data_IF_728991542942
#
_entry.id   IF_728991542942
#
_cell.length_a   1.000
_cell.length_b   1.000
_cell.length_c   1.000
_cell.angle_alpha   90.00
_cell.angle_beta   90.00
_cell.angle_gamma   90.00
#
_symmetry.space_group_name_H-M   'P 1'
#
loop_
_entity.id
_entity.type
_entity.pdbx_description
1 polymer ?
#
# COMPACT_ATOMS: atom_id res chain seq x y z
N UNK A 1 24.48 -6.59 -3.82
CA UNK A 1 23.44 -6.25 -4.06
C UNK A 1 22.69 -6.37 -4.94
N UNK A 2 23.08 -5.40 -6.46
CA UNK A 2 22.22 -5.38 -7.34
C UNK A 2 21.77 -6.59 -8.11
N UNK A 3 22.80 -7.80 -7.61
CA UNK A 3 22.22 -9.03 -8.53
C UNK A 3 21.19 -9.80 -7.39
N UNK A 4 21.71 -9.41 -6.34
CA UNK A 4 20.86 -10.13 -5.03
C UNK A 4 19.46 -9.81 -5.21
N UNK A 5 19.05 -8.50 -5.51
CA UNK A 5 17.60 -7.89 -5.38
C UNK A 5 17.55 -8.29 -6.90
N UNK A 6 18.15 -8.35 -7.77
CA UNK A 6 17.54 -9.03 -8.80
C UNK A 6 16.61 -10.32 -8.79
N UNK A 7 17.35 -11.15 -7.96
CA UNK A 7 17.37 -12.86 -7.20
C UNK A 7 15.79 -12.79 -6.49
N UNK A 8 15.58 -11.43 -5.69
CA UNK A 8 14.38 -11.41 -5.03
C UNK A 8 13.26 -10.91 -6.00
N UNK A 9 13.50 -10.20 -6.87
CA UNK A 9 12.71 -9.68 -7.96
C UNK A 9 12.07 -11.06 -8.21
N UNK A 10 12.39 -11.71 -8.65
CA UNK A 10 12.65 -12.93 -9.97
C UNK A 10 11.75 -13.68 -8.79
N UNK A 11 11.46 -13.60 -7.66
CA UNK A 11 10.30 -14.79 -6.82
C UNK A 11 9.05 -13.65 -7.40
N UNK A 12 8.76 -12.90 -7.01
CA UNK A 12 7.59 -12.12 -7.51
C UNK A 12 7.04 -12.15 -8.99
N UNK A 13 7.88 -12.30 -10.30
CA UNK A 13 7.91 -12.19 -11.07
C UNK A 13 7.30 -10.94 -11.71
N UNK A 14 5.81 -10.91 -12.38
CA UNK A 14 5.39 -9.68 -13.09
C UNK A 14 4.24 -9.64 -12.25
N UNK A 15 4.17 -9.94 -10.90
CA UNK A 15 3.27 -9.73 -9.97
C UNK A 15 3.09 -8.03 -10.14
N UNK A 16 1.92 -7.80 -10.54
CA UNK A 16 1.92 -5.87 -10.71
C UNK A 16 1.11 -5.81 -9.47
N UNK A 17 1.69 -5.85 -8.14
CA UNK A 17 1.18 -5.03 -7.44
C UNK A 17 2.24 -3.68 -6.71
N UNK A 18 1.75 -2.48 -6.24
CA UNK A 18 3.12 -1.26 -6.52
C UNK A 18 3.70 -1.64 -4.86
N UNK A 19 2.95 -2.14 -3.77
CA UNK A 19 3.29 -2.82 -2.71
C UNK A 19 4.78 -3.45 -2.71
N UNK A 20 4.27 -4.47 -3.36
CA UNK A 20 5.97 -5.32 -3.84
C UNK A 20 6.72 -4.80 -4.13
N UNK A 21 7.08 -4.01 -5.54
CA UNK A 21 7.97 -3.01 -5.83
C UNK A 21 8.39 -1.65 -4.88
N UNK A 22 7.52 -0.74 -4.05
CA UNK A 22 7.81 -0.31 -3.31
C UNK A 22 8.98 -0.74 -1.91
N UNK A 23 8.62 -1.92 -1.43
CA UNK A 23 9.13 -2.96 -0.50
C UNK A 23 10.78 -3.16 -1.53
N UNK A 24 10.70 -3.79 -2.73
CA UNK A 24 12.13 -4.16 -3.40
C UNK A 24 12.72 -2.84 -3.70
N UNK A 25 12.45 -1.84 -4.05
CA UNK A 25 13.35 -0.49 -3.92
C UNK A 25 13.80 -0.36 -2.71
N UNK A 26 13.16 -0.21 -1.78
CA UNK A 26 13.44 0.24 -0.10
C UNK A 26 12.86 1.22 0.16
N UNK A 27 12.13 1.41 -0.49
CA UNK A 27 11.25 3.22 -0.63
C UNK A 27 10.40 3.23 0.69
N UNK A 28 9.44 1.92 0.56
CA UNK A 28 8.60 1.60 1.92
C UNK A 28 8.55 0.28 2.28
N UNK A 29 8.31 -0.45 3.56
CA UNK A 29 7.90 -1.39 3.79
C UNK A 29 9.67 -2.11 3.83
N UNK A 30 9.47 -3.50 3.66
CA UNK A 30 10.63 -4.53 4.28
C UNK A 30 10.42 -5.48 2.91
N UNK A 31 11.65 -6.36 2.22
CA UNK A 31 11.45 -7.83 1.60
C UNK A 31 12.47 -8.46 2.95
N UNK A 32 11.29 -9.17 3.42
CA UNK A 32 12.11 -10.42 3.97
C UNK A 32 12.91 -11.99 3.46
N UNK A 33 13.51 -12.45 3.03
CA UNK A 33 13.96 -14.07 2.39
C UNK A 33 14.10 -15.06 3.29
N UNK A 34 14.16 -16.46 3.09
CA UNK A 34 14.47 -17.53 3.68
C UNK A 34 16.33 -17.64 3.51
N UNK A 35 16.99 -17.00 2.66
CA UNK A 35 18.45 -17.07 2.48
C UNK A 35 18.42 -16.11 1.27
N UNK A 36 20.09 -15.03 2.12
CA UNK A 36 20.52 -13.68 1.43
C UNK A 36 21.37 -13.77 0.12
N UNK A 37 21.39 -15.62 0.08
CA UNK A 37 22.73 -15.70 -0.73
C UNK A 37 21.90 -16.51 -2.31
N UNK A 38 20.88 -17.38 -2.15
CA UNK A 38 19.92 -18.09 -2.82
C UNK A 38 18.76 -18.24 -2.61
N UNK A 39 17.84 -16.87 -2.83
CA UNK A 39 16.49 -16.93 -1.98
C UNK A 39 15.58 -17.82 -3.08
N UNK A 40 15.29 -19.28 -2.09
CA UNK A 40 14.27 -19.32 -2.67
C UNK A 40 12.12 -19.08 -2.14
N UNK A 41 12.50 -18.42 -1.36
CA UNK A 41 11.36 -17.54 -0.34
C UNK A 41 10.99 -16.37 -0.20
N UNK A 42 9.98 -15.17 -0.69
CA UNK A 42 10.18 -13.88 0.23
C UNK A 42 8.65 -13.80 0.48
N UNK A 43 9.02 -12.57 1.33
CA UNK A 43 8.14 -11.95 2.34
C UNK A 43 8.32 -10.16 1.78
N UNK A 44 7.52 -9.59 0.98
CA UNK A 44 7.09 -8.25 1.06
C UNK A 44 5.82 -7.86 1.93
N UNK A 45 6.83 -7.25 3.50
CA UNK A 45 5.73 -6.85 4.62
C UNK A 45 5.93 -5.25 4.42
N UNK A 46 4.40 -4.75 3.92
CA UNK A 46 4.28 -3.62 4.06
C UNK A 46 3.15 -3.18 5.28
N UNK A 47 3.41 -1.93 5.45
CA UNK A 47 2.38 -1.18 6.50
C UNK A 47 3.11 -0.65 7.76
N UNK A 48 1.96 0.12 8.85
CA UNK A 48 2.55 0.05 9.78
C UNK A 48 1.50 0.11 11.11
N UNK A 49 0.60 0.07 10.89
CA UNK A 49 -0.79 -0.16 11.92
C UNK A 49 -1.30 -1.25 11.20
N UNK A 50 -1.83 -1.30 10.21
CA UNK A 50 -2.58 -2.17 9.22
C UNK A 50 -1.46 -2.69 8.09
N UNK A 51 -1.28 -3.77 8.26
CA UNK A 51 -0.22 -4.61 7.22
C UNK A 51 -0.84 -5.70 5.88
N UNK A 52 0.35 -5.38 5.30
CA UNK A 52 0.54 -6.40 3.72
C UNK A 52 1.75 -7.31 3.80
N UNK A 53 1.24 -8.53 3.97
CA UNK A 53 2.50 -9.86 3.56
C UNK A 53 1.76 -10.34 1.87
N UNK A 54 2.76 -10.03 1.14
CA UNK A 54 2.96 -10.40 -0.55
C UNK A 54 3.47 -11.75 -0.46
N UNK A 55 3.84 -13.34 -0.27
CA UNK A 55 4.27 -13.96 -0.23
C UNK A 55 4.57 -14.77 -1.48
N UNK A 56 5.99 -15.12 -1.79
CA UNK A 56 6.22 -14.83 -3.49
C UNK A 56 7.09 -16.17 -3.12
N UNK A 57 7.06 -17.40 -4.61
CA UNK A 57 8.40 -18.43 -4.16
C UNK A 57 7.49 -19.29 -3.82
N UNK A 58 8.51 -20.75 -2.94
CA UNK A 58 8.37 -21.60 -1.86
C UNK A 58 7.33 -21.36 -0.65
N UNK A 59 6.65 -22.31 -0.07
CA UNK A 59 6.44 -22.27 1.04
C UNK A 59 7.40 -22.39 1.77
N UNK A 60 7.22 -21.15 2.88
CA UNK A 60 8.23 -21.15 4.21
C UNK A 60 7.27 -20.67 5.28
N UNK A 61 7.40 -21.51 6.26
CA UNK A 61 6.68 -21.60 7.70
C UNK A 61 7.16 -20.31 8.55
N UNK A 62 8.89 -20.15 8.35
CA UNK A 62 9.46 -18.88 9.07
C UNK A 62 9.50 -17.73 8.45
N UNK A 63 8.74 -17.30 7.29
CA UNK A 63 8.24 -15.99 6.68
C UNK A 63 6.64 -15.76 7.34
N UNK A 64 6.36 -16.64 7.74
CA UNK A 64 5.20 -16.55 8.29
C UNK A 64 4.89 -16.00 9.62
N UNK A 65 5.78 -16.69 10.17
CA UNK A 65 6.13 -16.35 11.91
C UNK A 65 6.33 -14.90 11.80
N UNK A 66 6.81 -14.13 11.06
CA UNK A 66 6.65 -13.11 10.92
C UNK A 66 5.77 -12.30 10.87
N UNK A 67 4.58 -12.36 10.41
CA UNK A 67 3.40 -11.70 10.48
C UNK A 67 2.26 -12.21 11.68
N UNK A 68 3.07 -12.89 12.54
CA UNK A 68 2.27 -13.50 13.83
C UNK A 68 2.10 -12.28 14.91
N UNK A 69 0.75 -12.11 15.47
CA UNK A 69 0.82 -10.70 16.72
C UNK A 69 0.56 -9.09 15.68
N UNK A 70 0.66 -9.70 14.36
CA UNK A 70 -0.09 -8.22 13.43
C UNK A 70 -1.40 -8.18 13.01
N UNK A 71 -2.06 -7.29 12.64
CA UNK A 71 -3.38 -7.04 12.22
C UNK A 71 -2.66 -7.19 10.19
N UNK A 72 -3.05 -8.18 9.78
CA UNK A 72 -1.92 -7.88 8.26
C UNK A 72 -3.29 -9.07 7.56
N UNK A 73 -3.21 -8.48 5.92
CA UNK A 73 -3.90 -9.51 5.08
C UNK A 73 -2.60 -9.95 4.27
N UNK A 74 -2.89 -11.08 4.26
CA UNK A 74 -1.56 -12.29 3.64
C UNK A 74 -2.19 -12.39 2.40
N UNK A 75 -1.32 -12.59 1.55
CA UNK A 75 -1.54 -12.26 -0.17
C UNK A 75 -0.46 -12.93 -1.02
N UNK A 76 -1.17 -14.59 -0.81
CA UNK A 76 -0.62 -15.64 -1.35
C UNK A 76 -0.32 -15.75 -3.00
N UNK A 77 0.80 -15.87 -3.43
CA UNK A 77 1.18 -16.11 -4.82
C UNK A 77 0.75 -17.55 -5.76
N UNK A 78 0.06 -18.36 -4.78
CA UNK A 78 -0.04 -19.79 -5.38
C UNK A 78 -0.63 -20.35 -4.41
N UNK A 79 -1.61 -21.37 -4.60
CA UNK A 79 -2.00 -22.04 -4.13
C UNK A 79 -1.65 -23.07 -2.81
N UNK A 80 -0.13 -23.36 -3.04
CA UNK A 80 1.10 -23.76 -2.11
C UNK A 80 1.04 -22.69 -0.43
N UNK A 81 1.11 -21.78 -1.09
CA UNK A 81 1.38 -20.48 0.20
C UNK A 81 -0.23 -21.02 0.84
N UNK A 82 -1.38 -20.68 -0.50
CA UNK A 82 -2.51 -20.68 0.78
C UNK A 82 -2.81 -21.60 1.56
N UNK A 83 -2.62 -22.73 1.09
CA UNK A 83 -3.02 -23.90 2.18
C UNK A 83 -1.77 -24.36 3.18
N UNK A 84 -0.27 -23.36 3.14
CA UNK A 84 0.46 -23.11 4.54
C UNK A 84 0.23 -22.30 5.32
N UNK A 85 -0.21 -20.82 5.08
CA UNK A 85 -1.65 -20.28 5.61
C UNK A 85 -2.52 -20.70 6.23
N UNK A 86 -3.61 -21.29 5.72
CA UNK A 86 -4.26 -21.97 5.92
C UNK A 86 -4.19 -23.00 7.43
N UNK A 87 -3.16 -23.80 7.07
CA UNK A 87 -2.49 -24.98 7.95
C UNK A 87 -2.08 -24.26 9.28
N UNK A 88 -1.46 -23.01 9.13
CA UNK A 88 -0.80 -22.39 9.76
C UNK A 88 -1.96 -21.66 11.08
N UNK A 89 -2.42 -21.41 10.51
CA UNK A 89 -3.36 -20.20 11.24
C UNK A 89 -5.13 -20.83 11.63
N UNK A 90 -5.50 -21.79 10.77
CA UNK A 90 -6.65 -22.44 11.11
C UNK A 90 -7.67 -21.54 10.82
N UNK A 91 -8.34 -21.20 12.37
CA UNK A 91 -10.03 -20.15 12.75
C UNK A 91 -9.47 -18.75 13.08
N UNK A 92 -8.11 -18.62 13.07
CA UNK A 92 -7.66 -17.31 13.49
C UNK A 92 -7.67 -16.90 12.20
N UNK A 93 -8.04 -16.87 10.41
CA UNK A 93 -7.65 -16.33 9.70
C UNK A 93 -9.34 -16.57 8.87
N UNK A 94 -10.00 -14.91 8.15
CA UNK A 94 -10.37 -15.67 7.27
C UNK A 94 -9.97 -15.13 5.37
N UNK A 95 -10.62 -16.10 4.84
CA UNK A 95 -10.25 -15.53 3.47
C UNK A 95 -10.80 -14.85 2.97
N UNK A 96 -10.79 -13.99 1.51
CA UNK A 96 -11.97 -12.73 1.15
C UNK A 96 -11.33 -12.59 -0.39
N UNK A 97 -11.98 -12.19 -1.12
CA UNK A 97 -11.35 -11.90 -2.54
C UNK A 97 -11.56 -10.63 -3.20
N UNK A 98 -10.31 -10.11 -3.18
CA UNK A 98 -9.63 -8.57 -3.54
C UNK A 98 -10.26 -8.44 -5.05
N UNK A 99 -10.76 -7.29 -5.17
CA UNK A 99 -10.55 -7.13 -6.82
C UNK A 99 -9.89 -5.91 -7.45
N UNK A 100 -8.82 -6.24 -8.23
CA UNK A 100 -8.34 -4.84 -8.37
C UNK A 100 -9.04 -4.27 -9.60
N UNK A 101 -9.07 -2.58 -9.22
CA UNK A 101 -9.23 -1.44 -10.31
C UNK A 101 -8.62 -1.88 -11.77
N UNK A 102 -9.48 -0.96 -13.13
CA UNK A 102 -8.38 -1.50 -14.43
C UNK A 102 -7.38 -0.51 -13.91
N UNK A 103 -6.15 -1.05 -14.60
CA UNK A 103 -4.84 0.23 -14.54
C UNK A 103 -4.66 1.11 -15.87
N UNK A 104 -5.52 1.73 -15.90
CA UNK A 104 -5.48 3.02 -16.93
C UNK A 104 -5.02 4.04 -16.56
N UNK A 105 -4.65 4.21 -17.63
CA UNK A 105 -3.58 6.05 -17.65
C UNK A 105 -4.39 7.21 -18.15
N UNK A 106 -5.28 6.79 -19.23
CA UNK A 106 -5.67 7.28 -20.23
C UNK A 106 -6.68 8.29 -19.55
N UNK A 107 -7.06 9.97 -18.77
CA UNK A 107 -7.81 10.70 -18.03
C UNK A 107 -8.44 11.58 -18.88
N UNK A 108 -9.53 11.60 -19.13
CA UNK A 108 -10.19 12.45 -19.64
C UNK A 108 -10.34 13.81 -18.79
N UNK A 109 -9.10 14.67 -19.05
CA UNK A 109 -9.22 15.94 -18.16
C UNK A 109 -10.03 17.22 -18.67
N UNK A 110 -10.78 17.04 -19.55
CA UNK A 110 -11.94 17.89 -19.80
C UNK A 110 -12.86 17.59 -18.87
N UNK A 111 -13.09 16.07 -18.39
CA UNK A 111 -14.35 16.01 -17.50
C UNK A 111 -14.04 16.24 -16.20
N UNK A 112 -12.41 15.68 -15.70
CA UNK A 112 -11.84 16.18 -14.21
C UNK A 112 -12.13 16.85 -14.12
N UNK A 113 -11.66 17.98 -15.07
CA UNK A 113 -11.76 19.91 -14.44
C UNK A 113 -13.31 20.23 -14.51
N UNK A 114 -14.66 19.87 -14.96
CA UNK A 114 -15.58 20.04 -14.53
C UNK A 114 -15.67 19.12 -13.46
N UNK A 115 -15.65 18.40 -13.08
CA UNK A 115 -15.75 17.69 -11.45
C UNK A 115 -15.32 18.88 -10.54
N UNK A 116 -14.16 19.17 -10.52
CA UNK A 116 -13.32 19.90 -10.21
C UNK A 116 -14.15 21.70 -9.94
N UNK A 117 -14.64 22.11 -10.61
CA UNK A 117 -15.23 23.16 -11.46
C UNK A 117 -16.58 23.02 -10.70
N UNK A 118 -17.13 22.04 -10.52
CA UNK A 118 -18.85 21.54 -9.80
C UNK A 118 -18.80 21.80 -8.41
N UNK A 119 -17.59 21.53 -7.68
CA UNK A 119 -17.28 21.31 -6.23
C UNK A 119 -18.39 22.73 -5.65
N UNK A 120 -19.06 22.82 -5.17
CA UNK A 120 -19.66 23.87 -4.27
C UNK A 120 -18.70 24.51 -3.54
N UNK A 121 -19.13 25.83 -3.03
CA UNK A 121 -18.08 27.32 -2.44
C UNK A 121 -17.81 27.04 -1.05
N UNK A 122 -18.46 26.33 -0.78
CA UNK A 122 -18.27 25.84 0.80
C UNK A 122 -16.82 24.63 0.66
N UNK A 123 -16.50 23.83 -0.10
CA UNK A 123 -15.59 22.61 -0.46
C UNK A 123 -14.13 23.41 -1.10
N UNK A 124 -13.43 23.04 -0.50
CA UNK A 124 -11.79 23.62 -1.02
C UNK A 124 -11.67 21.97 -1.63
N UNK A 125 -10.73 22.02 -2.81
CA UNK A 125 -9.53 20.93 -2.70
C UNK A 125 -8.38 21.55 -2.90
N UNK A 126 -7.40 20.86 -1.91
CA UNK A 126 -6.07 21.02 -1.86
C UNK A 126 -5.40 20.33 -1.76
N UNK A 127 -4.04 20.27 -2.38
CA UNK A 127 -2.86 19.35 -2.15
C UNK A 127 -2.48 19.06 -0.74
N UNK A 128 -2.26 17.83 -0.26
CA UNK A 128 -1.94 17.58 1.20
C UNK A 128 -0.34 18.33 1.00
N UNK A 129 -0.33 19.11 2.11
CA UNK A 129 1.35 19.75 2.61
C UNK A 129 1.13 19.17 3.64
N UNK A 130 2.51 20.11 4.62
CA UNK A 130 2.42 19.40 5.77
C UNK A 130 1.86 19.76 6.88
N UNK A 131 0.93 20.61 6.71
CA UNK A 131 -0.27 21.22 7.67
C UNK A 131 -1.49 19.91 7.27
N UNK A 132 -1.41 19.57 6.50
CA UNK A 132 -2.51 18.60 5.94
C UNK A 132 -2.36 17.65 6.13
N UNK A 133 -1.22 17.12 6.15
CA UNK A 133 -0.78 15.52 6.86
C UNK A 133 -0.88 15.21 7.78
N UNK A 134 -0.64 16.57 9.03
CA UNK A 134 -0.54 16.51 10.36
C UNK A 134 -2.63 16.43 10.53
N UNK A 135 -3.28 17.25 9.63
CA UNK A 135 -4.80 17.73 10.70
C UNK A 135 -5.41 15.60 9.86
N UNK A 136 -5.02 14.88 9.03
CA UNK A 136 -4.70 13.44 8.38
C UNK A 136 -4.65 12.79 9.23
N UNK A 137 -3.63 12.82 10.34
CA UNK A 137 -3.28 12.25 11.03
C UNK A 137 -4.23 12.01 12.48
N UNK A 138 -5.24 13.10 12.35
CA UNK A 138 -6.23 13.74 13.69
C UNK A 138 -7.35 12.44 13.94
N UNK A 139 -7.95 12.66 12.58
CA UNK A 139 -9.26 11.30 12.46
C UNK A 139 -8.68 10.02 12.12
N UNK A 140 -9.30 9.02 12.56
CA UNK A 140 -9.25 7.59 12.23
C UNK A 140 -9.54 7.19 11.11
N UNK A 141 -10.14 7.86 10.06
CA UNK A 141 -10.60 7.52 8.71
C UNK A 141 -9.95 8.32 8.27
N UNK A 142 -9.42 9.60 8.12
CA UNK A 142 -8.08 10.16 7.36
C UNK A 142 -6.44 9.85 7.31
N UNK A 143 -6.42 8.87 8.55
CA UNK A 143 -4.80 8.35 8.71
C UNK A 143 -4.31 7.83 7.50
N UNK A 144 -5.16 6.69 7.02
CA UNK A 144 -4.51 5.95 5.82
C UNK A 144 -4.35 6.77 4.74
N UNK A 145 -4.53 7.68 4.60
CA UNK A 145 -4.28 9.10 3.72
C UNK A 145 -2.47 9.01 3.65
N UNK A 146 -2.22 9.16 5.07
CA UNK A 146 -0.93 9.67 4.90
C UNK A 146 0.27 9.06 6.27
N UNK A 147 -0.98 7.64 6.60
CA UNK A 147 0.02 6.59 7.96
C UNK A 147 0.95 5.87 7.77
N UNK A 148 1.25 5.89 6.23
CA UNK A 148 2.01 4.44 5.78
C UNK A 148 3.38 5.00 5.46
N UNK A 149 3.46 6.12 5.74
CA UNK A 149 5.07 7.22 5.49
C UNK A 149 5.18 7.11 7.10
N UNK A 150 7.16 7.46 7.14
CA UNK A 150 6.99 7.22 8.72
C UNK A 150 7.26 8.38 8.66
N UNK A 151 6.89 9.80 8.00
CA UNK A 151 7.00 11.17 8.90
C UNK A 151 6.31 12.19 7.29
N UNK A 152 6.50 13.12 7.62
CA UNK A 152 5.88 13.92 6.57
C UNK A 152 6.63 14.49 5.34
N UNK A 153 7.68 14.49 5.99
CA UNK A 153 9.38 14.93 4.86
C UNK A 153 9.27 13.39 3.96
N UNK A 154 8.73 12.31 4.50
CA UNK A 154 8.93 10.85 3.37
C UNK A 154 7.77 11.03 2.76
N UNK A 155 6.77 11.57 3.01
CA UNK A 155 5.53 11.72 2.54
C UNK A 155 5.23 12.75 1.62
N UNK A 156 6.08 14.28 1.75
CA UNK A 156 6.71 15.15 1.33
C UNK A 156 7.28 14.83 0.04
N UNK A 157 8.03 13.88 0.23
CA UNK A 157 9.24 13.23 -1.06
C UNK A 157 8.80 12.23 -1.85
N UNK A 158 7.73 11.05 -1.34
CA UNK A 158 7.38 10.33 -1.97
C UNK A 158 6.00 9.97 -2.57
N UNK A 159 5.36 10.76 -1.70
CA UNK A 159 3.67 10.48 -1.41
C UNK A 159 3.36 12.11 -2.61
N UNK A 160 2.01 11.69 -2.57
CA UNK A 160 0.79 12.43 -3.57
C UNK A 160 -0.41 12.33 -2.90
N UNK A 161 -0.91 13.62 -2.83
CA UNK A 161 -2.02 13.89 -2.22
C UNK A 161 -2.89 15.04 -2.33
N UNK A 162 -4.77 14.67 -2.38
CA UNK A 162 -5.25 15.89 -2.16
C UNK A 162 -6.59 15.45 -1.16
N UNK A 163 -7.10 16.33 -0.43
CA UNK A 163 -7.91 16.42 0.32
C UNK A 163 -9.15 17.53 -0.07
N UNK A 164 -10.25 17.50 0.44
CA UNK A 164 -11.38 18.32 0.19
C UNK A 164 -11.41 18.77 1.73
N UNK A 165 -11.85 19.73 1.84
CA UNK A 165 -12.13 20.84 3.28
C UNK A 165 -12.85 21.21 2.77
N UNK A 166 -14.06 20.93 3.92
CA UNK A 166 -15.37 21.70 4.14
C UNK A 166 -14.95 22.59 5.74
N UNK A 167 -15.24 23.70 5.33
CA UNK A 167 -14.88 24.61 6.93
C UNK A 167 -13.44 24.25 7.80
N UNK A 168 -12.25 24.27 7.11
CA UNK A 168 -11.16 24.50 7.02
C UNK A 168 -10.76 22.39 7.75
N UNK A 169 -11.81 21.82 7.60
CA UNK A 169 -11.96 20.71 8.13
C UNK A 169 -11.49 19.24 6.86
N UNK A 170 -10.64 18.68 6.83
CA UNK A 170 -10.85 17.33 6.16
C UNK A 170 -11.96 16.35 5.83
N UNK A 171 -12.52 16.44 4.76
CA UNK A 171 -13.84 15.49 4.89
C UNK A 171 -13.80 14.67 3.87
N UNK A 172 -12.85 14.92 2.65
CA UNK A 172 -12.57 13.73 1.93
C UNK A 172 -11.28 14.00 1.25
N UNK A 173 -10.38 12.72 0.69
CA UNK A 173 -9.01 12.73 0.58
C UNK A 173 -8.84 11.48 -0.57
N UNK A 174 -8.01 11.70 -1.43
CA UNK A 174 -7.29 10.50 -2.04
C UNK A 174 -5.97 10.71 -2.19
N UNK A 175 -5.01 9.91 -1.92
CA UNK A 175 -3.46 10.17 -1.69
C UNK A 175 -2.58 8.56 -2.18
N UNK A 176 -1.26 8.90 -2.22
CA UNK A 176 -0.55 7.35 -2.70
C UNK A 176 -0.35 6.63 -1.34
N UNK A 177 -1.32 5.39 -1.19
CA UNK A 177 -1.07 4.54 -0.01
C UNK A 177 0.75 3.98 -0.19
N UNK A 178 1.32 3.59 -1.10
CA UNK A 178 2.61 3.02 -1.49
C UNK A 178 2.85 4.02 -2.81
N UNK A 179 3.95 4.15 -2.57
CA UNK A 179 4.96 4.70 -4.07
C UNK A 179 6.13 4.01 -3.86
N UNK A 180 6.03 4.12 -5.58
CA UNK A 180 7.27 3.30 -6.37
C UNK A 180 8.07 4.24 -7.28
N UNK A 181 9.10 3.80 -8.05
CA UNK A 181 9.39 4.55 -9.47
C UNK A 181 8.79 3.94 -10.57
N UNK A 182 7.75 3.36 -10.40
CA UNK A 182 6.89 3.14 -11.23
C UNK A 182 5.62 3.57 -11.50
N UNK A 183 5.04 3.71 -10.38
CA UNK A 183 3.56 4.37 -10.26
C UNK A 183 3.24 4.49 -8.23
N UNK A 184 2.04 4.40 -8.34
CA UNK A 184 1.60 4.79 -6.77
C UNK A 184 0.45 3.80 -6.76
N UNK A 185 0.03 3.16 -5.38
CA UNK A 185 -1.16 2.47 -4.87
C UNK A 185 -1.87 3.46 -4.22
N UNK A 186 -3.18 3.47 -4.33
CA UNK A 186 -4.37 4.80 -4.49
C UNK A 186 -5.05 4.68 -3.11
N UNK A 187 -5.22 5.27 -2.18
CA UNK A 187 -5.81 5.23 -1.09
C UNK A 187 -6.74 6.24 -1.76
N UNK A 188 -8.04 6.00 -0.97
CA UNK A 188 -9.19 7.07 -1.33
C UNK A 188 -10.29 6.52 0.21
N UNK A 189 -10.33 8.07 1.15
CA UNK A 189 -11.94 7.88 1.59
C UNK A 189 -12.30 8.80 2.08
N UNK A 190 -13.31 8.41 2.76
CA UNK A 190 -14.34 10.17 2.35
C UNK A 190 -15.15 9.90 4.40
N UNK A 191 -15.28 11.13 5.08
CA UNK A 191 -15.62 11.46 6.41
C UNK A 191 -17.31 10.93 6.45
N UNK A 192 -18.03 9.85 6.70
CA UNK A 192 -19.20 9.20 6.70
C UNK A 192 -20.06 9.89 7.79
#
# INVERSE_FOLDING_TARGET
MAEQMGQVASLFGDWPEAIIWTCLEGRMGQIHVDNTQSPQSALALYGRQSFFGFLAGKPNADLLKMCEGKDIILVPQNQAWSDLIEGTYGDRIRSFTRYATKKDTSFDLGHLQKLIDALPEEFDLKVIDRNLYDACLVEEWSRDLVGNYADVEQFLDLGLGYVILHKEQVVSGASSYASYLGGIEIEVDTRG
#
